data_IF_627038764586
#
_entry.id   IF_627038764586
#
_cell.length_a   1.000
_cell.length_b   1.000
_cell.length_c   1.000
_cell.angle_alpha   90.00
_cell.angle_beta   90.00
_cell.angle_gamma   90.00
#
_symmetry.space_group_name_H-M   'P 1'
#
loop_
_entity.id
_entity.type
_entity.pdbx_description
1 polymer ?
#
# COMPACT_ATOMS: atom_id res chain seq x y z
N UNK A 1 11.16 -0.53 -1.27
CA UNK A 1 9.77 -0.05 -2.20
C UNK A 1 9.74 1.51 -2.09
N UNK A 2 10.42 2.49 -2.24
CA UNK A 2 10.63 3.70 -2.71
C UNK A 2 11.63 3.55 -3.79
N UNK A 3 12.53 3.00 -4.45
CA UNK A 3 13.25 2.68 -5.19
C UNK A 3 12.40 2.25 -6.26
N UNK A 4 11.59 0.85 -6.32
CA UNK A 4 10.70 0.48 -6.96
C UNK A 4 9.74 1.32 -7.34
N UNK A 5 9.05 2.55 -6.50
CA UNK A 5 8.29 3.60 -6.88
C UNK A 5 8.78 4.36 -8.17
N UNK A 6 9.89 4.75 -7.42
CA UNK A 6 10.93 6.00 -8.16
C UNK A 6 10.58 4.99 -10.07
N UNK A 7 11.27 4.16 -9.90
CA UNK A 7 11.90 2.90 -11.00
C UNK A 7 10.40 3.43 -12.26
N UNK A 8 9.16 3.17 -11.54
CA UNK A 8 7.81 3.18 -12.15
C UNK A 8 7.26 4.64 -12.25
N UNK A 9 8.38 5.51 -12.35
CA UNK A 9 7.57 6.96 -12.52
C UNK A 9 6.28 7.15 -11.56
N UNK A 10 6.67 6.73 -10.23
CA UNK A 10 5.61 7.27 -9.18
C UNK A 10 6.42 8.05 -8.17
N UNK A 11 6.11 9.17 -8.25
CA UNK A 11 7.09 10.32 -7.22
C UNK A 11 6.80 9.97 -5.72
N UNK A 12 7.57 9.75 -5.08
CA UNK A 12 7.10 9.54 -3.57
C UNK A 12 6.81 10.98 -3.14
N UNK A 13 6.03 11.11 -2.14
CA UNK A 13 5.91 12.46 -1.63
C UNK A 13 5.77 12.52 0.17
N UNK A 14 5.64 11.32 0.52
CA UNK A 14 5.26 11.05 1.92
C UNK A 14 5.95 9.72 1.95
N UNK A 15 6.70 9.27 3.32
CA UNK A 15 7.46 8.35 3.67
C UNK A 15 7.88 7.92 5.09
N UNK A 16 7.41 7.07 6.02
CA UNK A 16 7.94 6.91 6.80
C UNK A 16 9.44 6.49 7.13
N UNK A 17 9.95 7.29 6.70
CA UNK A 17 11.67 7.17 5.88
C UNK A 17 12.83 8.70 6.23
N UNK A 18 13.90 8.88 6.83
CA UNK A 18 14.41 9.27 7.11
C UNK A 18 14.14 10.50 5.90
N UNK A 19 13.98 11.50 5.60
CA UNK A 19 14.11 12.65 4.71
C UNK A 19 12.98 13.00 3.82
N UNK A 20 11.85 12.09 4.25
CA UNK A 20 10.81 12.26 3.45
C UNK A 20 9.54 12.88 5.28
N UNK A 21 8.08 13.34 4.37
CA UNK A 21 7.65 13.32 4.95
C UNK A 21 6.58 12.83 5.59
N UNK A 22 5.93 13.00 6.83
CA UNK A 22 5.31 11.77 7.26
C UNK A 22 4.46 11.42 6.28
N UNK A 23 3.75 10.37 6.50
CA UNK A 23 2.39 10.14 5.34
C UNK A 23 1.25 10.53 6.60
N UNK A 24 0.06 10.96 6.24
CA UNK A 24 -1.16 11.16 6.62
C UNK A 24 -2.32 9.76 6.85
N UNK A 25 -2.60 9.61 8.10
CA UNK A 25 -3.66 8.89 8.28
C UNK A 25 -4.91 8.56 7.06
N UNK A 26 -4.79 7.49 6.87
CA UNK A 26 -5.90 7.25 5.75
C UNK A 26 -7.11 6.08 6.77
N UNK A 27 -7.76 6.81 6.99
CA UNK A 27 -9.03 5.88 8.11
C UNK A 27 -8.55 6.05 9.53
N UNK A 28 -7.97 5.27 9.87
CA UNK A 28 -7.08 4.24 10.99
C UNK A 28 -5.97 4.05 11.27
N UNK A 29 -4.71 4.84 10.00
CA UNK A 29 -3.39 3.65 10.07
C UNK A 29 -2.91 4.68 8.69
N UNK A 30 -1.87 5.22 8.98
CA UNK A 30 -1.21 5.97 8.03
C UNK A 30 0.24 4.83 7.54
N UNK A 31 -0.29 4.62 6.04
CA UNK A 31 0.67 3.80 5.37
C UNK A 31 2.17 3.94 5.29
N UNK A 32 3.21 3.27 5.47
CA UNK A 32 4.43 3.55 5.10
C UNK A 32 5.03 4.71 3.88
N UNK A 33 4.68 4.82 2.83
CA UNK A 33 4.56 5.15 2.08
C UNK A 33 3.22 5.78 1.03
N UNK A 34 3.14 6.97 0.57
CA UNK A 34 2.58 7.39 -0.24
C UNK A 34 3.32 7.79 -1.51
N UNK A 35 3.08 7.68 -2.76
CA UNK A 35 3.57 8.22 -3.82
C UNK A 35 2.16 8.32 -4.64
N UNK A 36 2.88 9.33 -6.16
CA UNK A 36 2.14 9.77 -7.32
C UNK A 36 2.30 9.41 -8.86
N UNK A 37 1.81 9.28 -8.89
CA UNK A 37 2.23 8.60 -10.42
C UNK A 37 2.12 10.11 -11.34
N UNK A 38 2.97 10.72 -11.58
CA UNK A 38 3.70 12.04 -12.08
C UNK A 38 2.75 12.44 -13.43
N UNK A 39 2.49 11.39 -14.88
CA UNK A 39 1.65 11.68 -15.99
C UNK A 39 0.28 11.38 -15.76
N UNK A 40 -0.36 10.42 -14.80
CA UNK A 40 -1.46 9.92 -14.32
C UNK A 40 -2.54 10.80 -13.08
N UNK A 41 -1.70 11.37 -12.48
CA UNK A 41 -1.84 11.69 -11.11
C UNK A 41 -2.54 10.47 -10.05
N UNK A 42 -2.57 9.31 -10.74
CA UNK A 42 -2.48 8.06 -9.80
C UNK A 42 -2.49 8.19 -8.41
N UNK A 43 -2.80 7.95 -7.29
CA UNK A 43 -2.10 7.44 -6.25
C UNK A 43 -1.63 6.38 -5.49
N UNK A 44 -0.57 6.06 -5.52
CA UNK A 44 -0.11 4.76 -4.63
C UNK A 44 0.31 4.94 -3.39
N UNK A 45 -0.56 3.80 -2.36
CA UNK A 45 0.39 3.65 -0.86
C UNK A 45 0.88 2.23 -1.06
N UNK A 46 1.77 2.22 -0.24
CA UNK A 46 2.90 0.89 0.22
C UNK A 46 2.80 0.88 1.35
N UNK A 47 3.23 -0.52 2.06
CA UNK A 47 3.22 -1.29 2.85
C UNK A 47 4.31 -2.07 3.29
N UNK A 48 5.26 -2.45 3.87
CA UNK A 48 5.79 -3.16 4.29
C UNK A 48 6.33 -3.83 5.17
N UNK A 49 5.47 -5.51 5.51
CA UNK A 49 5.80 -6.17 6.50
C UNK A 49 6.45 -7.29 6.19
N UNK A 50 6.98 -7.55 7.54
CA UNK A 50 8.24 -9.14 7.93
C UNK A 50 6.66 -10.24 7.88
N UNK A 51 6.84 -11.23 7.50
CA UNK A 51 5.96 -12.72 7.95
C UNK A 51 5.81 -12.90 8.71
N UNK A 52 5.93 -12.52 9.89
CA UNK A 52 5.24 -12.68 11.60
C UNK A 52 4.58 -11.39 11.88
N UNK A 53 4.26 -10.56 10.96
CA UNK A 53 3.27 -9.18 11.23
C UNK A 53 2.25 -9.71 10.01
N UNK A 54 2.16 -10.64 9.37
CA UNK A 54 1.04 -10.89 8.50
C UNK A 54 -0.45 -11.06 9.20
N UNK A 55 0.15 -11.54 10.23
CA UNK A 55 -1.68 -12.22 11.35
C UNK A 55 -1.87 -11.33 12.14
N UNK A 56 -1.29 -10.40 12.53
CA UNK A 56 -1.50 -9.14 13.48
C UNK A 56 -2.87 -8.25 13.30
N UNK A 57 -3.00 -7.75 14.52
CA UNK A 57 -4.23 -7.00 13.98
C UNK A 57 -4.29 -6.13 13.30
N UNK A 58 -3.15 -5.05 13.36
CA UNK A 58 -2.98 -4.25 13.10
C UNK A 58 -2.97 -4.24 11.20
N UNK A 59 -2.25 -5.34 10.61
CA UNK A 59 -1.68 -5.53 8.78
C UNK A 59 -3.20 -5.93 9.13
N UNK A 60 -4.05 -6.62 9.55
CA UNK A 60 -5.46 -6.85 9.42
C UNK A 60 -6.37 -5.68 8.99
N UNK A 61 -6.34 -4.62 9.36
CA UNK A 61 -6.84 -3.22 9.72
C UNK A 61 -6.02 -3.08 8.69
N UNK A 62 -5.34 -2.56 8.00
CA UNK A 62 -4.14 -2.06 7.64
C UNK A 62 -4.90 -2.58 5.95
N UNK A 63 -5.06 -4.03 5.80
CA UNK A 63 -5.67 -4.38 4.51
C UNK A 63 -6.93 -4.60 4.49
N UNK A 64 -7.80 -4.37 5.90
CA UNK A 64 -9.24 -3.97 5.40
C UNK A 64 -8.89 -2.38 4.85
N UNK A 65 -8.42 -1.83 4.83
CA UNK A 65 -9.11 -0.73 4.56
C UNK A 65 -8.07 0.49 3.48
N UNK A 66 -7.08 -0.10 3.27
CA UNK A 66 -6.05 0.33 2.60
C UNK A 66 -6.68 0.55 0.81
N UNK A 67 -6.81 -0.72 0.46
CA UNK A 67 -7.71 -0.85 -0.90
C UNK A 67 -8.65 -0.35 -0.96
N UNK A 68 -9.85 -0.27 0.05
CA UNK A 68 -10.89 1.16 0.11
C UNK A 68 -10.58 2.17 -0.32
N UNK A 69 -9.50 3.22 -0.39
CA UNK A 69 -9.51 4.31 0.14
C UNK A 69 -9.76 5.24 -1.47
N UNK A 70 -10.30 5.92 -1.64
CA UNK A 70 -10.42 6.59 -2.76
C UNK A 70 -9.72 7.83 -2.73
N UNK A 71 -9.35 8.39 -3.87
CA UNK A 71 -8.59 9.58 -3.81
C UNK A 71 -9.85 10.80 -4.37
N UNK A 72 -9.76 11.60 -3.67
CA UNK A 72 -10.56 12.99 -3.27
C UNK A 72 -10.38 13.79 -4.36
N UNK A 73 -9.31 13.98 -4.60
CA UNK A 73 -8.91 14.70 -5.36
C UNK A 73 -7.43 14.83 -6.73
N UNK A 74 -7.75 15.42 -7.62
CA UNK A 74 -6.93 15.55 -8.76
C UNK A 74 -7.14 14.75 -10.02
N UNK A 75 -6.31 14.51 -10.46
CA UNK A 75 -6.70 13.90 -12.00
C UNK A 75 -7.47 12.69 -11.99
N UNK A 76 -7.08 11.61 -11.27
CA UNK A 76 -7.53 10.53 -11.22
C UNK A 76 -8.55 10.65 -9.89
N UNK A 77 -9.12 11.84 -9.00
CA UNK A 77 -10.11 11.57 -8.10
C UNK A 77 -11.34 10.75 -8.11
N UNK A 78 -11.47 9.67 -7.33
CA UNK A 78 -12.86 8.82 -7.87
C UNK A 78 -12.32 7.39 -7.70
N UNK A 79 -11.18 7.58 -8.13
CA UNK A 79 -10.36 6.45 -8.22
C UNK A 79 -9.99 5.65 -6.75
N UNK A 80 -9.85 3.96 -6.79
CA UNK A 80 -9.08 3.48 -5.91
C UNK A 80 -7.86 4.20 -5.70
N UNK A 81 -6.86 4.05 -4.99
CA UNK A 81 -5.88 4.41 -4.59
C UNK A 81 -4.93 2.68 -4.89
N UNK A 82 -3.79 2.33 -5.27
CA UNK A 82 -3.29 1.51 -5.66
C UNK A 82 -2.42 1.23 -4.24
N UNK A 83 -2.95 -0.56 -3.64
CA UNK A 83 -2.32 -0.45 -2.48
C UNK A 83 -1.14 -1.44 -3.12
N UNK A 84 0.02 -1.46 -2.57
CA UNK A 84 1.37 -2.14 -2.64
C UNK A 84 1.71 -2.71 -1.12
N UNK A 85 1.57 -4.35 -1.58
CA UNK A 85 2.12 -4.64 -0.28
C UNK A 85 3.72 -5.03 -0.43
N UNK A 86 4.91 -4.54 -0.02
CA UNK A 86 6.14 -5.56 -0.05
C UNK A 86 6.05 -6.49 1.58
N UNK A 87 6.56 -7.99 0.83
CA UNK A 87 7.04 -8.30 2.10
C UNK A 87 8.02 -9.36 1.28
N UNK A 88 8.92 -10.22 2.45
CA UNK A 88 9.70 -11.18 1.97
C UNK A 88 9.37 -12.26 0.78
N UNK A 89 10.28 -12.18 0.56
CA UNK A 89 9.50 -13.19 -1.15
C UNK A 89 9.21 -14.74 -0.71
N UNK A 90 9.85 -15.63 0.55
CA UNK A 90 9.11 -16.54 1.12
C UNK A 90 7.60 -16.62 1.80
N UNK A 91 7.11 -15.56 1.77
CA UNK A 91 5.30 -15.05 1.88
C UNK A 91 5.03 -14.44 1.28
N UNK A 92 5.21 -14.23 -0.15
CA UNK A 92 4.83 -13.21 -0.78
C UNK A 92 3.36 -14.35 -1.50
N UNK A 93 3.42 -15.02 -1.41
CA UNK A 93 2.59 -16.21 -1.90
C UNK A 93 1.28 -16.73 -0.68
N UNK A 94 1.83 -16.42 0.00
CA UNK A 94 1.12 -16.09 1.58
C UNK A 94 -0.15 -15.05 1.61
N UNK A 95 0.06 -13.88 0.99
CA UNK A 95 -0.43 -12.85 1.05
C UNK A 95 -2.22 -13.11 0.83
N UNK A 96 -2.04 -13.62 0.09
CA UNK A 96 -3.60 -14.35 -0.36
C UNK A 96 -4.73 -15.04 0.37
N UNK A 97 -3.74 -15.71 1.17
CA UNK A 97 -4.42 -16.82 1.70
C UNK A 97 -5.04 -15.71 3.84
N UNK A 98 -4.06 -15.04 3.68
CA UNK A 98 -3.97 -14.29 4.58
C UNK A 98 -5.59 -13.27 4.98
N UNK A 99 -5.38 -12.72 3.47
CA UNK A 99 -6.63 -11.83 3.07
C UNK A 99 -7.85 -12.73 3.00
N UNK A 100 -8.13 -14.21 2.72
CA UNK A 100 -8.84 -14.95 2.66
C UNK A 100 -9.30 -14.99 4.59
N UNK A 101 -7.88 -15.88 5.49
CA UNK A 101 -8.43 -16.11 6.60
C UNK A 101 -9.06 -14.87 7.22
N UNK A 102 -8.54 -13.89 6.73
CA UNK A 102 -9.41 -12.52 7.82
C UNK A 102 -10.50 -11.86 6.88
N UNK A 103 -10.88 -12.65 6.04
CA UNK A 103 -12.79 -12.19 5.54
C UNK A 103 -12.11 -10.94 4.94
N UNK A 104 -11.31 -11.23 3.99
CA UNK A 104 -10.90 -9.79 3.25
C UNK A 104 -10.90 -9.87 1.85
N UNK A 105 -11.99 -9.23 1.68
CA UNK A 105 -11.84 -9.69 0.04
C UNK A 105 -10.99 -8.71 -0.52
N UNK A 106 -10.36 -9.74 -1.84
CA UNK A 106 -8.79 -9.36 -3.02
C UNK A 106 -9.88 -8.18 -3.90
N UNK A 107 -9.35 -7.13 -3.95
CA UNK A 107 -9.27 -6.13 -4.95
C UNK A 107 -8.48 -5.93 -6.13
N UNK A 108 -8.37 -5.66 -6.90
CA UNK A 108 -7.88 -5.59 -8.79
C UNK A 108 -6.49 -4.29 -8.20
N UNK A 109 -7.11 -3.40 -7.12
CA UNK A 109 -5.54 -2.51 -6.94
C UNK A 109 -5.11 -3.07 -5.74
N UNK A 110 -5.03 -4.37 -5.80
CA UNK A 110 -3.47 -4.38 -4.66
C UNK A 110 -2.57 -5.31 -5.15
N UNK A 111 -1.43 -5.40 -5.16
CA UNK A 111 -0.22 -5.70 -5.60
C UNK A 111 0.73 -6.20 -4.22
N UNK A 112 1.42 -7.17 -5.18
CA UNK A 112 2.46 -7.61 -3.68
C UNK A 112 3.71 -8.01 -3.94
N UNK A 113 4.29 -7.38 -3.44
CA UNK A 113 6.27 -6.90 -4.16
C UNK A 113 6.53 -8.42 -3.13
N UNK A 114 7.18 -9.32 -4.01
CA UNK A 114 8.14 -9.66 -3.34
C UNK A 114 9.83 -9.36 -3.51
N UNK A 115 10.23 -9.45 -2.01
CA UNK A 115 11.93 -8.85 -2.18
C UNK A 115 13.23 -10.25 -1.30
#
# INVERSE_FOLDING_TARGET
>A
MIEYFESKKIKVHYANYPGYKKPMELKRHAPDIIGIHSETGQVYIGEAKMCSELTDQITKEEFQDFPKTVITSGKSAGKLMQFYIAVPSDCASKIKEVFNKADIAWSDNIQVLGF
#
